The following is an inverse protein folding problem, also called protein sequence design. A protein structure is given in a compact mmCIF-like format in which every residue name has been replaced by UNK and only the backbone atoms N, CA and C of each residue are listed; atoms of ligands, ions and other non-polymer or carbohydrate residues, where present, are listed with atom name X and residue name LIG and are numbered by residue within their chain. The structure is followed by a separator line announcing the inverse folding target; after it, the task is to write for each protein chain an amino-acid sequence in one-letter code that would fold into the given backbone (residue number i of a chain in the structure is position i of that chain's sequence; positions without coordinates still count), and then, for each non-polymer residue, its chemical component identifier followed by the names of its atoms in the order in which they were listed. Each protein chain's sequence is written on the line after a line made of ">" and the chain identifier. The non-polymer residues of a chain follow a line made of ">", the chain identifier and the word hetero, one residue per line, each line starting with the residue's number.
data_IF_976008303657
#
_entry.id   IF_976008303657
#
_cell.length_a   1.000
_cell.length_b   1.000
_cell.length_c   1.000
_cell.angle_alpha   90.00
_cell.angle_beta   90.00
_cell.angle_gamma   90.00
#
_symmetry.space_group_name_H-M   'P 1'
#
loop_
_entity.id
_entity.type
_entity.pdbx_description
1 polymer ?
#
# COMPACT_ATOMS: atom_id res chain seq x y z
N UNK A 1 -43.59 10.08 6.19
CA UNK A 1 -43.94 8.38 6.14
C UNK A 1 -44.43 7.52 7.31
N UNK A 2 -44.94 6.78 7.74
CA UNK A 2 -44.84 5.92 8.58
C UNK A 2 -44.38 4.72 8.29
N UNK A 3 -43.76 3.92 9.27
CA UNK A 3 -43.45 2.74 8.79
C UNK A 3 -44.31 1.73 7.98
N UNK A 4 -45.32 1.50 8.32
CA UNK A 4 -46.28 0.98 7.77
C UNK A 4 -46.86 1.61 6.66
N UNK A 5 -46.86 2.92 6.19
CA UNK A 5 -47.26 3.30 4.80
C UNK A 5 -46.05 2.94 4.01
N UNK A 6 -44.83 3.06 4.58
CA UNK A 6 -43.65 2.65 3.70
C UNK A 6 -43.35 1.08 3.32
N UNK A 7 -43.99 0.19 4.51
CA UNK A 7 -44.11 -1.19 4.16
C UNK A 7 -45.23 -1.72 2.78
N UNK A 8 -46.16 -0.70 3.28
CA UNK A 8 -47.50 -0.94 1.95
C UNK A 8 -47.27 -0.45 1.10
N UNK A 9 -46.45 0.73 0.58
CA UNK A 9 -45.22 1.14 -0.67
C UNK A 9 -44.63 0.06 -1.20
N UNK A 10 -43.88 -0.54 -0.33
CA UNK A 10 -42.73 -1.56 -0.80
C UNK A 10 -43.89 -3.32 -1.41
N UNK A 11 -44.92 -3.37 -0.86
CA UNK A 11 -45.11 -4.55 -0.92
C UNK A 11 -46.24 -4.32 -2.58
N UNK A 12 -46.30 -2.92 -2.51
CA UNK A 12 -47.38 -2.89 -4.05
C UNK A 12 -46.45 -2.46 -5.07
N UNK A 13 -45.23 -1.67 -4.63
CA UNK A 13 -44.73 -1.36 -6.07
C UNK A 13 -43.02 -2.10 -6.07
N UNK A 14 -42.77 -2.86 -4.95
CA UNK A 14 -41.56 -3.60 -5.16
C UNK A 14 -40.52 -2.40 -4.62
N UNK A 15 -40.37 -0.85 -4.57
CA UNK A 15 -39.44 0.19 -4.28
C UNK A 15 -39.72 0.32 -3.22
N UNK A 16 -38.39 0.70 -2.69
CA UNK A 16 -38.21 0.98 -0.91
C UNK A 16 -37.95 2.73 -1.17
N UNK A 17 -37.74 3.15 0.10
CA UNK A 17 -37.56 4.45 -0.12
C UNK A 17 -35.45 4.80 0.33
N UNK A 18 -35.35 3.58 -0.15
CA UNK A 18 -33.33 3.63 0.06
C UNK A 18 -32.63 4.90 -1.20
N UNK A 19 -33.06 5.27 -2.05
CA UNK A 19 -32.69 6.20 -2.84
C UNK A 19 -33.19 7.64 -2.74
N UNK A 20 -33.86 7.64 -1.31
CA UNK A 20 -34.60 9.72 -0.91
C UNK A 20 -33.40 10.11 -0.29
N UNK A 21 -32.63 11.30 -1.14
CA UNK A 21 -32.08 11.81 -0.71
C UNK A 21 -32.76 12.93 -0.03
N UNK A 22 -32.30 13.37 1.46
CA UNK A 22 -33.35 14.56 1.79
C UNK A 22 -33.47 15.63 1.76
N UNK A 23 -34.43 16.34 1.16
CA UNK A 23 -34.25 17.97 0.76
C UNK A 23 -34.09 19.08 2.18
N UNK A 24 -32.81 19.54 2.32
CA UNK A 24 -32.26 20.47 3.27
C UNK A 24 -33.08 21.36 3.38
N UNK A 25 -34.13 22.32 4.29
CA UNK A 25 -34.64 23.24 3.91
C UNK A 25 -33.83 24.62 3.68
N UNK A 26 -34.18 25.49 2.34
CA UNK A 26 -33.97 26.40 1.87
C UNK A 26 -33.59 27.01 3.43
N UNK A 27 -33.53 27.53 4.08
CA UNK A 27 -32.69 28.29 5.14
C UNK A 27 -31.29 27.88 5.57
N UNK A 28 -31.66 26.51 5.99
CA UNK A 28 -30.33 25.42 6.38
C UNK A 28 -29.78 25.62 5.51
N UNK A 29 -30.20 25.44 4.17
CA UNK A 29 -28.84 25.82 3.06
C UNK A 29 -28.52 27.03 3.20
N UNK A 30 -28.86 28.03 3.27
CA UNK A 30 -27.88 29.05 3.59
C UNK A 30 -27.01 29.38 4.34
N UNK A 31 -28.01 29.18 5.76
CA UNK A 31 -26.63 29.36 6.88
C UNK A 31 -25.60 28.09 6.79
N UNK A 32 -25.79 27.19 6.21
CA UNK A 32 -24.62 26.29 6.03
C UNK A 32 -23.48 26.94 4.85
N UNK A 33 -24.26 27.58 3.67
CA UNK A 33 -23.24 27.68 2.69
C UNK A 33 -22.69 28.77 2.60
N UNK A 34 -23.59 29.55 3.63
CA UNK A 34 -22.59 31.07 3.94
C UNK A 34 -21.53 30.65 4.85
N UNK A 35 -22.25 29.92 6.26
CA UNK A 35 -21.14 29.78 7.53
C UNK A 35 -19.80 28.92 6.15
N UNK A 36 -19.86 28.31 5.54
CA UNK A 36 -18.52 28.00 4.65
C UNK A 36 -17.68 29.04 3.27
N UNK A 37 -18.60 29.89 3.18
CA UNK A 37 -18.13 30.80 2.51
C UNK A 37 -17.08 32.24 3.16
N UNK A 38 -17.38 32.19 4.56
CA UNK A 38 -17.23 32.76 5.37
C UNK A 38 -16.06 32.37 5.87
N UNK A 39 -15.55 30.71 6.34
CA UNK A 39 -14.56 29.74 6.46
C UNK A 39 -13.46 30.26 4.96
N UNK A 40 -13.99 30.53 4.13
CA UNK A 40 -13.44 30.42 2.89
C UNK A 40 -12.45 31.97 2.97
N UNK A 41 -13.39 32.94 2.90
CA UNK A 41 -13.06 34.44 2.95
C UNK A 41 -11.85 34.47 3.64
N UNK A 42 -11.92 34.24 5.17
CA UNK A 42 -10.88 34.30 6.29
C UNK A 42 -9.60 33.36 5.72
N UNK A 43 -9.34 32.20 5.32
CA UNK A 43 -8.55 31.28 5.02
C UNK A 43 -7.90 32.34 3.47
N UNK A 44 -8.48 32.84 2.88
CA UNK A 44 -8.21 33.66 1.88
C UNK A 44 -7.39 35.05 2.58
N UNK A 45 -8.29 35.96 3.22
CA UNK A 45 -7.66 36.84 3.67
C UNK A 45 -5.94 36.45 4.80
N UNK A 46 -5.94 35.44 5.56
CA UNK A 46 -4.87 34.80 5.94
C UNK A 46 -3.81 34.90 5.12
N UNK A 47 -3.79 34.29 3.68
CA UNK A 47 -2.84 34.40 2.75
C UNK A 47 -2.43 35.44 1.93
N UNK A 48 -3.88 36.02 1.91
CA UNK A 48 -3.10 37.69 1.61
C UNK A 48 -2.26 38.37 3.08
N UNK A 49 -2.60 38.15 3.67
CA UNK A 49 -1.75 38.95 4.48
C UNK A 49 -0.25 38.63 4.67
N UNK A 50 0.04 36.78 4.29
CA UNK A 50 1.25 36.43 4.11
C UNK A 50 1.90 37.14 2.93
N UNK A 51 1.11 37.15 1.75
CA UNK A 51 1.84 37.45 0.51
C UNK A 51 2.11 39.53 0.59
N UNK A 52 1.31 40.01 1.54
CA UNK A 52 1.56 41.19 1.75
C UNK A 52 2.78 41.44 2.60
N UNK A 53 3.23 40.35 3.08
CA UNK A 53 3.99 40.71 4.44
C UNK A 53 5.38 40.72 4.09
N UNK A 54 5.27 39.10 3.27
CA UNK A 54 6.85 38.66 2.98
C UNK A 54 7.12 38.57 1.29
N UNK A 55 5.98 39.30 0.43
CA UNK A 55 6.37 39.06 -0.99
C UNK A 55 5.19 40.32 -1.81
N UNK A 56 5.77 41.43 -1.57
CA UNK A 56 5.37 42.68 -2.39
C UNK A 56 5.46 42.52 -3.57
N UNK A 57 5.92 41.80 -4.07
CA UNK A 57 5.96 41.63 -5.94
C UNK A 57 5.15 40.51 -5.87
N UNK A 58 4.41 39.89 -5.64
CA UNK A 58 3.40 39.38 -5.78
C UNK A 58 3.24 38.79 -7.29
N UNK A 59 2.87 39.49 -8.17
CA UNK A 59 2.71 39.64 -9.91
C UNK A 59 4.27 38.86 -10.63
N UNK A 60 6.04 39.37 -9.82
CA UNK A 60 6.15 39.08 -10.34
C UNK A 60 7.00 37.80 -10.38
N UNK A 61 6.55 37.46 -8.90
CA UNK A 61 7.52 36.25 -8.40
C UNK A 61 7.48 34.89 -9.59
N UNK A 62 6.53 34.90 -10.46
CA UNK A 62 6.54 33.73 -11.09
C UNK A 62 7.92 34.05 -12.26
N UNK A 63 8.54 35.30 -13.38
CA UNK A 63 9.67 35.70 -13.71
C UNK A 63 10.64 35.99 -12.83
N UNK A 64 10.44 35.64 -11.52
CA UNK A 64 11.74 35.74 -10.49
C UNK A 64 12.04 34.48 -10.32
N UNK A 65 11.53 33.52 -10.20
CA UNK A 65 11.21 32.10 -9.86
C UNK A 65 11.85 31.28 -11.00
N UNK A 66 11.73 31.78 -12.29
CA UNK A 66 11.57 31.81 -13.78
C UNK A 66 13.45 31.62 -14.20
N UNK A 67 13.89 33.17 -14.20
CA UNK A 67 15.35 33.24 -13.97
C UNK A 67 16.51 32.78 -12.40
N UNK A 68 15.61 32.97 -11.79
CA UNK A 68 16.38 32.16 -10.55
C UNK A 68 16.98 30.22 -10.61
N UNK A 69 15.61 29.94 -11.26
CA UNK A 69 15.96 28.60 -11.63
C UNK A 69 17.01 28.30 -13.20
N UNK A 70 17.12 29.30 -13.87
CA UNK A 70 17.83 29.70 -14.97
C UNK A 70 19.19 29.87 -14.26
N UNK A 71 19.79 31.08 -13.65
CA UNK A 71 20.61 30.85 -12.80
C UNK A 71 21.17 30.00 -12.03
N UNK A 72 20.38 29.51 -11.30
CA UNK A 72 20.46 28.12 -10.51
C UNK A 72 21.11 26.79 -11.31
N UNK A 73 20.70 26.50 -12.60
CA UNK A 73 20.87 25.46 -13.27
C UNK A 73 22.68 25.66 -13.60
N UNK A 74 22.82 27.32 -13.86
CA UNK A 74 24.09 27.44 -14.71
C UNK A 74 24.96 27.21 -13.44
N UNK A 75 24.85 27.75 -12.07
CA UNK A 75 25.71 27.83 -11.48
C UNK A 75 26.34 26.69 -11.06
N UNK A 76 25.09 25.46 -10.65
CA UNK A 76 25.18 24.22 -10.46
C UNK A 76 26.19 23.31 -11.29
N UNK A 77 25.66 23.99 -12.83
CA UNK A 77 27.16 23.21 -13.75
C UNK A 77 28.38 24.01 -13.13
N UNK A 78 28.36 25.12 -13.25
CA UNK A 78 29.81 25.53 -12.69
C UNK A 78 30.22 25.09 -11.80
N UNK A 79 29.38 25.30 -10.48
CA UNK A 79 30.34 24.14 -9.52
C UNK A 79 30.41 22.55 -9.70
N UNK A 80 29.87 22.37 -10.47
CA UNK A 80 30.26 20.77 -10.97
C UNK A 80 31.39 20.35 -11.05
N UNK A 81 31.54 21.66 -12.46
CA UNK A 81 33.01 21.48 -13.09
C UNK A 81 34.13 21.77 -12.26
N UNK A 82 34.17 22.72 -11.28
CA UNK A 82 34.95 23.20 -10.43
C UNK A 82 35.37 22.16 -9.61
N UNK A 83 34.32 21.46 -9.21
CA UNK A 83 34.46 20.07 -7.87
C UNK A 83 34.98 18.55 -8.61
N UNK A 84 34.87 18.59 -10.22
CA UNK A 84 35.56 17.60 -11.28
C UNK A 84 37.04 18.14 -11.44
N UNK A 85 37.14 19.38 -11.59
CA UNK A 85 38.85 19.65 -11.25
C UNK A 85 39.57 19.61 -10.33
N UNK A 86 38.96 19.82 -9.38
CA UNK A 86 39.81 19.50 -7.89
C UNK A 86 39.89 18.02 -7.75
N UNK A 87 38.70 16.96 -8.41
CA UNK A 87 39.01 15.83 -7.96
C UNK A 87 39.92 14.98 -8.56
N UNK A 88 40.15 15.70 -10.43
CA UNK A 88 41.12 15.11 -11.13
C UNK A 88 42.46 15.06 -10.55
N UNK A 89 42.37 16.80 -9.63
CA UNK A 89 43.66 16.93 -8.83
C UNK A 89 44.28 15.64 -8.08
N UNK A 90 43.47 15.54 -7.07
CA UNK A 90 43.43 15.05 -6.03
C UNK A 90 43.52 13.41 -6.27
N UNK A 91 43.12 12.91 -7.44
CA UNK A 91 43.33 11.76 -8.17
C UNK A 91 44.81 11.67 -8.68
N UNK A 92 45.23 12.70 -9.18
CA UNK A 92 46.84 12.71 -9.27
C UNK A 92 47.79 13.07 -8.31
N UNK A 93 47.48 13.54 -7.32
CA UNK A 93 48.36 13.62 -6.35
C UNK A 93 48.15 12.08 -5.67
N UNK A 94 47.26 11.57 -5.73
CA UNK A 94 47.20 10.13 -5.31
C UNK A 94 48.33 8.90 -6.11
N UNK A 95 48.17 9.18 -7.13
CA UNK A 95 48.93 7.99 -8.22
C UNK A 95 50.25 8.73 -8.08
N UNK A 96 50.59 10.15 -7.66
CA UNK A 96 51.98 10.34 -7.32
C UNK A 96 52.57 9.97 -6.22
N UNK A 97 51.50 10.24 -5.29
CA UNK A 97 52.03 9.72 -3.52
C UNK A 97 52.24 7.86 -3.75
N UNK A 98 51.17 7.33 -4.28
CA UNK A 98 51.64 5.77 -4.43
C UNK A 98 53.07 5.68 -5.07
N UNK A 99 52.83 6.20 -6.17
CA UNK A 99 54.12 5.43 -7.09
C UNK A 99 55.37 6.23 -6.30
N UNK A 100 55.45 7.18 -5.66
CA UNK A 100 56.61 7.58 -4.94
C UNK A 100 57.15 6.55 -3.85
N UNK A 101 55.50 5.97 -3.18
CA UNK A 101 56.03 5.27 -1.94
C UNK A 101 56.55 4.00 -2.68
N UNK A 102 56.09 3.61 -3.52
CA UNK A 102 56.93 2.06 -4.66
C UNK A 102 58.60 2.68 -4.85
N UNK A 103 58.60 3.90 -5.46
CA UNK A 103 59.77 4.30 -5.77
C UNK A 103 61.08 3.92 -4.57
N UNK A 104 60.59 4.32 -3.60
CA UNK A 104 61.04 4.50 -2.12
C UNK A 104 61.22 2.94 -1.53
N UNK A 105 60.72 2.48 -1.96
CA UNK A 105 60.76 1.07 -1.24
C UNK A 105 61.58 0.07 -2.35
N UNK A 106 61.68 0.72 -3.15
CA UNK A 106 62.84 0.04 -4.67
C UNK A 106 63.86 0.82 -4.34
N UNK A 107 63.96 1.62 -4.45
CA UNK A 107 65.17 2.39 -3.67
C UNK A 107 66.04 2.02 -2.59
N UNK A 108 65.38 1.54 -1.70
CA UNK A 108 65.73 1.10 -0.28
C UNK A 108 66.28 -0.90 -0.28
N UNK A 109 65.72 -1.38 -1.60
CA UNK A 109 65.94 -2.69 -1.75
C UNK A 109 67.16 -2.44 -2.28
N UNK A 110 67.33 -1.86 -3.55
CA UNK A 110 68.47 -1.78 -4.60
C UNK A 110 70.06 -1.15 -3.63
N UNK A 111 69.67 -0.22 -3.15
CA UNK A 111 70.62 -0.03 -2.09
C UNK A 111 71.08 -1.02 -1.19
N UNK A 112 70.36 -1.69 -0.03
CA UNK A 112 70.46 -2.69 0.65
C UNK A 112 71.03 -3.87 -0.13
N UNK A 113 70.51 -4.37 -1.10
CA UNK A 113 71.29 -5.59 -2.02
C UNK A 113 73.01 -5.03 -2.96
N UNK A 114 73.09 -3.59 -3.43
CA UNK A 114 74.43 -3.41 -3.48
C UNK A 114 75.23 -3.36 -2.55
N UNK A 115 75.02 -2.77 -0.79
CA UNK A 115 75.77 -3.05 0.10
C UNK A 115 76.15 -4.49 0.02
N UNK A 116 75.38 -5.60 0.50
CA UNK A 116 75.53 -6.64 0.22
C UNK A 116 76.05 -7.36 -0.72
N UNK A 117 76.27 -7.21 -1.89
CA UNK A 117 76.98 -7.61 -3.10
C UNK A 117 78.45 -6.90 -2.74
N UNK A 118 78.51 -5.48 -2.17
CA UNK A 118 79.88 -5.23 -2.35
C UNK A 118 81.05 -5.88 -1.25
N UNK A 119 80.16 -6.77 -0.01
CA UNK A 119 80.49 -7.49 1.50
C UNK A 119 80.54 -8.77 0.49
N UNK A 120 79.99 -9.22 -0.42
CA UNK A 120 80.19 -10.76 -1.11
C UNK A 120 81.52 -10.33 -2.06
N UNK A 121 81.66 -9.11 -2.90
CA UNK A 121 82.88 -9.55 -3.48
C UNK A 121 83.89 -9.24 -2.74
N UNK A 122 83.94 -8.10 -1.46
CA UNK A 122 85.44 -8.70 -0.36
C UNK A 122 85.46 -9.54 0.02
N UNK A 123 84.69 -10.68 0.06
CA UNK A 123 84.92 -12.18 0.82
C UNK A 123 85.61 -12.79 -0.59
N UNK A 124 84.72 -12.61 -1.90
CA UNK A 124 85.21 -13.50 -3.29
C UNK A 124 86.96 -12.77 -3.00
N UNK A 125 87.29 -11.74 -2.93
CA UNK A 125 88.33 -11.32 -3.02
C UNK A 125 89.87 -11.70 -2.54
N UNK A 126 89.05 -12.19 -0.83
CA UNK A 126 89.88 -12.51 0.18
C UNK A 126 90.00 -14.06 -0.16
N UNK A 127 88.82 -14.77 -0.28
CA UNK A 127 89.01 -16.33 -1.20
C UNK A 127 89.97 -16.82 -1.70
N UNK A 128 90.11 -16.00 -2.85
CA UNK A 128 90.60 -15.59 -4.14
C UNK A 128 92.04 -15.67 -3.92
N UNK A 129 92.56 -14.44 -2.64
CA UNK A 129 94.19 -14.82 -2.23
C UNK A 129 94.39 -15.50 -1.14
N UNK A 130 93.59 -16.25 -0.40
CA UNK A 130 93.93 -17.64 0.26
C UNK A 130 94.07 -18.77 -0.08
N UNK A 131 93.20 -18.40 -1.67
CA UNK A 131 93.56 -20.16 -2.62
C UNK A 131 94.97 -19.92 -3.63
N UNK A 132 94.94 -18.68 -3.73
CA UNK A 132 96.53 -18.51 -4.26
C UNK A 132 97.65 -18.89 -3.50
N UNK A 133 97.42 -18.81 -2.27
CA UNK A 133 98.75 -18.36 -1.40
C UNK A 133 98.65 -19.91 -0.69
N UNK A 134 97.50 -21.00 -1.11
CA UNK A 134 97.82 -22.42 -1.02
C UNK A 134 98.18 -23.12 -2.29
N UNK A 135 97.96 -22.73 -3.61
CA UNK A 135 98.35 -22.92 -4.96
C UNK A 135 99.61 -22.71 -4.78
N UNK A 136 100.53 -21.43 -4.34
CA UNK A 136 101.82 -21.38 -4.36
C UNK A 136 102.56 -21.93 -3.64
N UNK A 137 102.18 -21.91 -2.05
CA UNK A 137 102.59 -23.23 -1.13
C UNK A 137 102.73 -24.21 -1.24
N UNK A 138 101.94 -25.01 -2.14
CA UNK A 138 102.03 -26.44 -2.95
C UNK A 138 103.02 -26.05 -4.25
N UNK A 139 102.98 -25.60 -4.88
CA UNK A 139 104.00 -25.16 -5.91
C UNK A 139 105.37 -25.18 -5.27
N UNK A 140 106.06 -24.54 -4.41
CA UNK A 140 106.78 -24.61 -3.68
C UNK A 140 107.54 -26.01 -2.99
N UNK A 141 106.64 -26.31 -2.24
CA UNK A 141 106.91 -27.55 -1.57
C UNK A 141 107.07 -28.88 -2.77
N UNK A 142 106.36 -28.70 -4.01
CA UNK A 142 106.26 -29.91 -5.11
C UNK A 142 108.05 -29.75 -6.14
N UNK A 143 108.23 -28.49 -5.68
CA UNK A 143 109.71 -27.92 -5.89
C UNK A 143 111.07 -28.49 -5.19
N UNK A 144 110.77 -28.91 -4.06
CA UNK A 144 111.10 -29.40 -3.06
C UNK A 144 111.22 -31.52 -3.41
N UNK A 145 110.84 -31.75 -4.14
CA UNK A 145 110.79 -33.51 -4.46
C UNK A 145 111.64 -34.37 -4.37
N UNK A 146 112.06 -33.73 -5.12
CA UNK A 146 113.65 -34.20 -5.76
C UNK A 146 115.32 -34.03 -5.03
N UNK A 147 115.37 -33.96 -3.69
CA UNK A 147 116.10 -33.39 -3.05
C UNK A 147 116.71 -34.35 -2.04
N UNK A 148 117.52 -34.62 -1.69
CA UNK A 148 118.00 -35.21 -0.75
C UNK A 148 117.61 -34.85 0.59
N UNK A 149 117.01 -35.84 1.47
CA UNK A 149 116.58 -35.64 2.43
C UNK A 149 117.11 -34.50 3.72
N UNK A 150 116.91 -33.50 4.08
CA UNK A 150 117.31 -32.03 4.91
C UNK A 150 118.14 -32.91 6.14
N UNK A 151 117.12 -34.09 6.63
CA UNK A 151 117.69 -34.28 8.21
C UNK A 151 119.14 -35.42 7.80
N UNK A 152 119.03 -36.63 7.06
CA UNK A 152 119.88 -37.36 7.29
C UNK A 152 120.97 -37.70 6.00
N UNK A 153 120.61 -36.77 4.83
CA UNK A 153 121.18 -36.99 3.36
C UNK A 153 120.57 -38.21 2.63
N UNK A 154 119.48 -39.02 3.28
CA UNK A 154 119.00 -40.10 1.85
C UNK A 154 119.00 -39.61 0.12
N UNK A 155 119.57 -40.03 -0.40
CA UNK A 155 119.21 -39.75 -1.87
C UNK A 155 117.15 -39.85 -1.99
N UNK A 156 116.60 -39.26 -2.88
CA UNK A 156 115.58 -38.99 -2.91
C UNK A 156 114.63 -40.67 -3.52
N UNK A 157 115.51 -41.46 -4.28
CA UNK A 157 115.11 -42.36 -4.85
C UNK A 157 115.61 -43.64 -3.86
N UNK A 158 116.38 -43.23 -2.40
CA UNK A 158 116.38 -44.15 -1.55
C UNK A 158 115.41 -44.07 -0.08
N UNK A 159 114.44 -42.77 -0.20
CA UNK A 159 113.06 -42.48 0.24
C UNK A 159 112.23 -43.50 0.34
N UNK A 160 111.74 -44.25 1.22
CA UNK A 160 110.29 -45.11 0.94
C UNK A 160 109.18 -44.84 1.64
N UNK A 161 109.10 -43.11 2.22
CA UNK A 161 107.68 -42.71 2.91
C UNK A 161 107.00 -41.86 2.20
N UNK A 162 105.76 -42.19 1.83
CA UNK A 162 105.09 -41.32 0.82
C UNK A 162 104.97 -39.75 1.96
N UNK A 163 106.03 -38.75 1.11
CA UNK A 163 105.87 -37.52 1.49
C UNK A 163 104.17 -37.02 1.02
N UNK A 164 102.90 -37.28 1.19
CA UNK A 164 101.81 -36.53 0.43
C UNK A 164 101.78 -35.96 -0.69
N UNK A 165 102.75 -35.54 -1.33
CA UNK A 165 103.51 -35.00 -2.39
C UNK A 165 102.15 -35.05 -3.54
N UNK A 166 101.33 -35.81 -3.50
CA UNK A 166 100.30 -36.23 -4.21
C UNK A 166 99.12 -35.93 -3.94
N UNK A 167 99.21 -35.82 -2.78
CA UNK A 167 97.89 -34.76 -1.99
C UNK A 167 98.16 -33.23 -2.10
N UNK A 168 99.30 -33.01 -1.88
CA UNK A 168 99.78 -31.47 -2.29
C UNK A 168 98.91 -31.08 -3.74
N UNK A 169 99.15 -31.86 -4.95
CA UNK A 169 99.53 -31.63 -6.26
C UNK A 169 97.59 -31.63 -6.15
N UNK A 170 97.06 -32.52 -5.65
CA UNK A 170 95.09 -32.32 -5.23
C UNK A 170 94.65 -31.33 -5.22
N UNK A 171 95.01 -31.04 -4.01
CA UNK A 171 95.09 -29.44 -3.74
C UNK A 171 95.23 -28.53 -3.84
N UNK A 172 96.59 -28.63 -4.47
CA UNK A 172 96.98 -27.49 -5.42
C UNK A 172 95.93 -27.48 -7.12
N UNK A 173 95.82 -28.18 -7.20
CA UNK A 173 94.95 -28.24 -8.69
C UNK A 173 93.35 -28.18 -8.60
N UNK A 174 93.15 -28.65 -7.42
CA UNK A 174 91.09 -28.67 -6.54
C UNK A 174 91.49 -26.52 -6.66
N UNK A 175 92.27 -25.87 -5.97
CA UNK A 175 92.37 -24.75 -5.47
C UNK A 175 92.52 -23.60 -7.28
N UNK A 176 93.12 -24.08 -7.98
CA UNK A 176 93.25 -23.58 -9.25
C UNK A 176 92.09 -23.65 -9.98
N UNK A 177 91.34 -24.50 -9.82
CA UNK A 177 89.64 -24.99 -10.05
C UNK A 177 88.76 -23.95 -9.25
N UNK A 178 89.03 -23.80 -7.93
CA UNK A 178 87.83 -22.82 -7.35
C UNK A 178 88.06 -21.74 -7.55
N UNK A 179 89.39 -21.42 -7.93
CA UNK A 179 89.76 -19.52 -8.01
C UNK A 179 89.06 -19.48 -9.51
N UNK A 180 89.24 -20.58 -10.58
CA UNK A 180 88.63 -19.75 -11.46
C UNK A 180 87.10 -20.05 -11.04
N UNK A 181 86.50 -20.68 -10.47
CA UNK A 181 85.04 -20.81 -10.39
C UNK A 181 84.26 -19.68 -9.49
N UNK A 182 85.02 -19.09 -8.31
CA UNK A 182 85.10 -17.31 -7.66
C UNK A 182 85.31 -16.19 -8.65
N UNK A 183 86.36 -16.52 -9.80
CA UNK A 183 86.54 -15.39 -10.27
C UNK A 183 85.59 -15.12 -12.01
N UNK A 184 84.72 -16.10 -12.12
CA UNK A 184 83.61 -16.23 -13.10
C UNK A 184 81.89 -16.19 -11.81
N UNK A 185 82.20 -16.56 -10.78
CA UNK A 185 81.14 -15.72 -9.48
C UNK A 185 81.23 -14.00 -9.91
N UNK A 186 82.63 -13.81 -9.67
CA UNK A 186 82.76 -12.13 -9.50
C UNK A 186 82.29 -11.22 -10.62
N UNK A 187 83.10 -12.27 -11.24
CA UNK A 187 82.05 -11.68 -12.98
C UNK A 187 81.09 -11.19 -13.17
N UNK A 188 80.10 -12.31 -13.18
CA UNK A 188 78.48 -12.20 -12.66
C UNK A 188 77.74 -11.44 -11.57
N UNK A 189 78.81 -11.73 -10.66
CA UNK A 189 78.58 -10.25 -9.43
C UNK A 189 78.54 -8.92 -9.99
N UNK A 190 79.51 -8.82 -10.71
CA UNK A 190 79.68 -7.17 -11.47
C UNK A 190 78.43 -6.88 -12.09
N UNK A 191 77.99 -7.57 -13.24
CA UNK A 191 77.22 -7.18 -13.90
C UNK A 191 75.57 -7.06 -13.52
N UNK A 192 75.70 -7.65 -12.22
CA UNK A 192 74.32 -7.38 -11.41
C UNK A 192 74.24 -6.25 -10.75
N UNK A 193 75.35 -5.99 -10.56
CA UNK A 193 75.94 -4.98 -9.52
C UNK A 193 75.59 -3.46 -10.48
N UNK A 194 76.17 -3.70 -12.01
CA UNK A 194 75.71 -2.36 -12.68
C UNK A 194 74.60 -2.45 -12.98
N UNK A 195 73.70 -3.35 -13.19
CA UNK A 195 72.43 -3.71 -13.60
C UNK A 195 71.26 -2.88 -12.65
N UNK A 196 71.84 -2.78 -11.19
CA UNK A 196 71.07 -2.64 -10.27
C UNK A 196 71.19 -1.30 -10.10
N UNK A 197 72.80 -0.76 -10.66
CA UNK A 197 73.24 0.69 -10.22
C UNK A 197 72.67 1.33 -11.34
N UNK A 198 71.84 1.11 -12.45
CA UNK A 198 71.62 1.22 -13.56
C UNK A 198 70.01 1.48 -13.04
N UNK A 199 69.64 0.51 -12.50
CA UNK A 199 67.95 0.83 -12.38
C UNK A 199 67.73 1.83 -11.06
N UNK A 200 69.20 2.31 -10.28
CA UNK A 200 68.71 2.82 -9.29
C UNK A 200 68.93 4.66 -9.96
N UNK A 201 69.63 4.47 -10.15
CA UNK A 201 69.63 5.76 -11.54
C UNK A 201 68.40 6.22 -11.81
N UNK A 202 67.71 5.13 -12.70
CA UNK A 202 66.52 5.78 -13.39
C UNK A 202 65.75 5.62 -12.03
N UNK A 203 65.61 4.77 -11.51
CA UNK A 203 64.48 5.52 -9.77
C UNK A 203 64.68 6.49 -9.30
N UNK A 204 66.03 7.06 -9.20
CA UNK A 204 65.86 8.59 -9.03
C UNK A 204 65.21 9.55 -9.75
N UNK A 205 65.63 9.48 -10.85
CA UNK A 205 64.60 10.33 -12.08
C UNK A 205 63.72 9.91 -11.86
N UNK A 206 62.89 9.49 -12.02
CA UNK A 206 61.19 8.92 -11.73
C UNK A 206 60.75 9.76 -9.98
N UNK A 207 61.72 9.47 -9.16
CA UNK A 207 61.20 9.70 -7.79
C UNK A 207 61.21 11.53 -7.78
N UNK A 208 62.46 12.26 -8.70
CA UNK A 208 62.14 13.72 -8.85
C UNK A 208 60.58 14.08 -9.93
N UNK A 209 60.88 12.92 -10.86
CA UNK A 209 59.37 13.35 -11.64
C UNK A 209 58.04 13.23 -10.73
N UNK A 210 58.25 11.78 -10.28
CA UNK A 210 56.71 12.15 -9.20
C UNK A 210 56.34 12.55 -8.25
N UNK A 211 57.43 13.77 -7.85
CA UNK A 211 57.68 14.73 -6.17
C UNK A 211 57.11 15.61 -7.13
N UNK A 212 57.84 16.13 -8.00
CA UNK A 212 57.37 17.68 -8.71
C UNK A 212 55.85 17.52 -9.40
N UNK A 213 55.35 16.33 -9.93
CA UNK A 213 53.79 16.39 -10.09
C UNK A 213 52.93 16.23 -8.77
N UNK A 214 53.09 15.90 -7.76
CA UNK A 214 52.74 16.11 -6.61
C UNK A 214 52.81 17.48 -5.76
N UNK A 215 53.75 17.96 -5.95
CA UNK A 215 53.63 18.97 -5.69
C UNK A 215 53.10 20.21 -6.23
N UNK A 216 53.15 19.93 -8.01
CA UNK A 216 51.96 20.64 -8.71
C UNK A 216 50.61 20.05 -8.47
N UNK A 217 50.38 19.19 -8.29
CA UNK A 217 48.83 18.67 -7.98
C UNK A 217 48.67 19.50 -7.19
N UNK A 218 48.94 19.44 -5.79
CA UNK A 218 48.94 20.06 -4.11
C UNK A 218 48.61 21.98 -4.34
N UNK A 219 49.69 22.47 -5.21
CA UNK A 219 49.52 23.87 -5.51
C UNK A 219 48.23 24.29 -6.52
N UNK A 220 47.88 23.14 -7.27
CA UNK A 220 46.35 23.45 -7.57
C UNK A 220 45.42 23.28 -7.37
N UNK A 221 45.45 22.35 -6.35
CA UNK A 221 44.01 21.88 -5.25
C UNK A 221 44.04 23.39 -4.39
N UNK A 222 45.03 23.83 -4.24
CA UNK A 222 45.10 25.23 -3.07
C UNK A 222 44.64 26.13 -3.93
N UNK A 223 44.83 26.66 -5.06
CA UNK A 223 44.70 27.65 -6.22
C UNK A 223 43.06 27.42 -6.60
N UNK A 224 42.53 26.09 -6.70
CA UNK A 224 41.03 26.12 -6.98
C UNK A 224 40.51 26.06 -6.03
N UNK A 225 40.30 25.14 -4.71
CA UNK A 225 39.39 25.22 -3.28
C UNK A 225 38.75 26.93 -3.04
N UNK A 226 39.37 27.85 -2.92
CA UNK A 226 38.68 28.48 -2.82
C UNK A 226 37.41 29.37 -3.89
N UNK A 227 37.89 29.10 -4.69
CA UNK A 227 37.00 29.29 -6.46
C UNK A 227 35.73 28.61 -5.99
N UNK A 228 35.46 27.07 -5.94
CA UNK A 228 35.06 25.91 -5.39
C UNK A 228 33.64 25.89 -4.20
N UNK A 229 34.54 26.83 -3.33
CA UNK A 229 33.90 27.29 -1.78
C UNK A 229 32.98 28.33 -2.16
N UNK A 230 33.72 29.28 -2.97
CA UNK A 230 32.87 30.46 -3.09
C UNK A 230 31.39 30.09 -4.09
N UNK A 231 31.54 29.20 -5.07
CA UNK A 231 30.36 28.58 -6.12
C UNK A 231 29.69 27.81 -5.23
N UNK A 232 29.80 26.99 -4.32
CA UNK A 232 29.49 26.30 -3.11
C UNK A 232 28.45 27.35 -2.51
N UNK A 233 28.69 27.98 -1.78
CA UNK A 233 28.18 29.02 -1.51
C UNK A 233 27.29 29.89 -1.69
N UNK A 234 27.75 30.46 -3.07
CA UNK A 234 26.60 31.34 -3.91
C UNK A 234 25.60 30.26 -4.47
N UNK A 235 25.70 29.04 -4.41
CA UNK A 235 24.75 27.55 -4.72
C UNK A 235 23.64 27.59 -3.30
N UNK A 236 24.56 27.90 -2.14
CA UNK A 236 23.22 27.59 -0.92
C UNK A 236 22.71 29.11 -0.86
N UNK A 237 23.09 30.55 -0.95
CA UNK A 237 22.33 31.42 -0.92
C UNK A 237 21.30 31.51 -1.69
N UNK A 238 21.68 31.19 -3.63
CA UNK A 238 20.62 31.20 -4.29
C UNK A 238 19.64 30.20 -4.12
N UNK A 239 19.79 29.18 -3.49
CA UNK A 239 18.63 27.82 -3.42
C UNK A 239 17.91 28.44 -1.91
N UNK A 240 18.23 29.36 -1.25
CA UNK A 240 17.28 29.92 -0.22
C UNK A 240 16.27 31.03 -0.87
N UNK A 241 16.84 31.85 -2.07
CA UNK A 241 16.06 32.66 -2.58
C UNK A 241 15.40 32.03 -3.18
N UNK A 242 15.85 31.01 -4.21
CA UNK A 242 14.83 30.50 -4.82
C UNK A 242 13.71 30.01 -4.10
N UNK A 243 13.84 29.24 -3.31
CA UNK A 243 13.23 28.48 -2.36
C UNK A 243 12.00 29.54 -1.63
N UNK A 244 12.29 30.57 -1.28
CA UNK A 244 11.42 31.78 -0.47
C UNK A 244 10.38 32.48 -1.59
N UNK A 245 10.79 32.11 -2.96
CA UNK A 245 10.37 32.73 -4.34
C UNK A 245 9.14 31.65 -4.50
N UNK A 246 9.74 30.47 -4.58
CA UNK A 246 8.72 29.40 -4.93
C UNK A 246 7.24 29.35 -3.76
N UNK A 247 7.70 29.64 -2.73
CA UNK A 247 6.43 29.32 -1.36
C UNK A 247 5.70 30.53 -1.52
N UNK A 248 6.25 31.62 -2.13
CA UNK A 248 5.18 32.83 -2.26
C UNK A 248 4.15 32.26 -4.18
N UNK A 249 4.71 31.38 -4.84
CA UNK A 249 4.35 30.69 -6.20
C UNK A 249 3.07 30.03 -5.42
N UNK A 250 3.70 29.00 -4.54
CA UNK A 250 2.49 28.43 -3.96
C UNK A 250 1.72 28.82 -2.96
N UNK A 251 1.89 29.73 -2.03
CA UNK A 251 0.61 30.39 -1.86
C UNK A 251 -0.38 31.26 -3.00
N UNK A 252 0.14 32.11 -4.02
CA UNK A 252 -0.74 32.43 -4.90
C UNK A 252 -2.00 31.42 -5.58
N UNK A 253 -1.11 29.85 -5.81
CA UNK A 253 -1.66 28.65 -6.47
C UNK A 253 -2.94 28.46 -5.43
N UNK A 254 -2.18 27.95 -4.01
CA UNK A 254 -3.36 27.91 -3.13
C UNK A 254 -4.77 29.13 -3.02
N UNK A 255 -4.11 30.26 -2.97
CA UNK A 255 -5.17 31.35 -2.81
C UNK A 255 -6.12 31.22 -4.00
N UNK A 256 -5.77 31.01 -5.31
CA UNK A 256 -6.91 30.61 -6.46
C UNK A 256 -7.72 29.99 -6.23
N UNK A 257 -6.69 28.07 -5.61
CA UNK A 257 -7.89 27.02 -5.37
C UNK A 257 -8.57 27.63 -4.67
N UNK A 258 -8.88 28.51 -3.78
CA UNK A 258 -9.96 28.65 -2.59
C UNK A 258 -10.16 29.56 -3.20
N UNK A 259 -10.41 30.73 -4.09
CA UNK A 259 -11.23 31.29 -4.69
C UNK A 259 -11.88 30.77 -5.99
N UNK A 260 -11.80 29.82 -6.67
CA UNK A 260 -12.42 28.84 -7.25
C UNK A 260 -13.51 28.37 -6.47
N UNK A 261 -13.02 27.50 -5.52
CA UNK A 261 -14.24 26.72 -4.43
C UNK A 261 -14.99 27.65 -4.01
N UNK A 262 -14.83 29.04 -3.38
CA UNK A 262 -15.57 29.53 -3.30
C UNK A 262 -16.89 30.11 -4.30
N UNK A 263 -16.25 30.83 -5.64
CA UNK A 263 -16.91 30.96 -6.90
C UNK A 263 -18.09 29.49 -6.82
N UNK A 264 -17.82 28.66 -6.88
CA UNK A 264 -18.44 27.07 -7.09
C UNK A 264 -19.24 27.07 -5.93
N UNK A 265 -18.98 27.31 -4.57
CA UNK A 265 -20.25 27.51 -3.70
C UNK A 265 -21.06 28.43 -3.44
N UNK A 266 -20.81 29.68 -4.11
CA UNK A 266 -21.18 30.88 -3.94
C UNK A 266 -22.28 30.72 -5.47
N UNK A 267 -22.19 29.56 -6.34
CA UNK A 267 -22.79 29.37 -7.43
C UNK A 267 -24.42 28.57 -7.06
N UNK A 268 -23.90 27.23 -6.14
CA UNK A 268 -24.71 26.54 -5.27
C UNK A 268 -26.11 26.97 -5.03
N UNK A 269 -27.21 26.37 -5.60
CA UNK A 269 -28.95 26.96 -5.32
C UNK A 269 -29.64 25.57 -4.76
N UNK A 270 -30.41 26.84 -3.88
CA UNK A 270 -31.02 25.47 -2.88
C UNK A 270 -32.42 24.10 -4.24
N UNK A 271 -32.87 23.33 -3.94
CA UNK A 271 -33.34 22.43 -4.17
C UNK A 271 -34.71 22.72 -4.37
N UNK A 272 -35.43 22.97 -5.66
CA UNK A 272 -36.58 23.36 -5.59
C UNK A 272 -38.01 22.98 -5.06
N UNK A 273 -38.97 23.36 -4.91
CA UNK A 273 -40.24 22.46 -4.63
C UNK A 273 -40.54 21.22 -5.59
N UNK A 274 -40.36 21.38 -6.96
CA UNK A 274 -40.67 20.45 -7.53
C UNK A 274 -40.01 18.79 -7.73
N UNK A 275 -38.62 18.86 -6.74
CA UNK A 275 -37.71 18.19 -6.47
C UNK A 275 -38.03 16.95 -5.12
N UNK A 276 -39.13 17.48 -4.54
CA UNK A 276 -39.96 16.54 -3.73
C UNK A 276 -40.18 15.43 -4.46
N UNK A 277 -39.85 13.80 -3.68
CA UNK A 277 -39.77 12.55 -4.37
C UNK A 277 -41.49 12.55 -3.93
N UNK A 278 -42.07 12.13 -4.69
CA UNK A 278 -43.84 11.75 -4.45
C UNK A 278 -43.81 10.56 -3.42
N UNK A 279 -43.95 10.80 -2.30
CA UNK A 279 -43.90 9.56 -1.44
C UNK A 279 -45.03 8.82 -1.63
N UNK A 280 -45.56 8.01 -1.70
CA UNK A 280 -46.74 7.20 -1.99
C UNK A 280 -46.72 6.30 -2.60
N UNK A 281 -47.67 5.33 -2.91
CA UNK A 281 -48.08 4.31 -4.32
C UNK A 281 -48.87 5.41 -5.41
N UNK A 282 -48.68 5.15 -6.26
CA UNK A 282 -49.45 5.80 -7.21
C UNK A 282 -50.90 5.31 -7.39
N UNK A 283 -51.80 6.32 -7.96
CA UNK A 283 -53.43 6.40 -7.62
C UNK A 283 -53.68 4.88 -8.60
N UNK A 284 -52.76 4.98 -9.68
CA UNK A 284 -52.83 3.78 -10.65
C UNK A 284 -52.86 1.94 -9.82
N UNK A 285 -51.54 2.27 -9.15
CA UNK A 285 -51.36 0.91 -8.45
C UNK A 285 -52.59 0.66 -7.44
N UNK A 286 -52.86 2.10 -6.28
CA UNK A 286 -53.83 2.10 -5.43
C UNK A 286 -55.02 1.31 -5.78
N UNK A 287 -55.24 2.01 -7.34
CA UNK A 287 -56.80 1.33 -7.37
C UNK A 287 -56.75 0.07 -8.08
N UNK A 288 -55.66 -0.62 -8.89
CA UNK A 288 -55.38 -1.86 -8.87
C UNK A 288 -55.84 -2.62 -7.99
N UNK A 289 -55.00 -2.20 -6.78
CA UNK A 289 -55.33 -2.84 -5.66
C UNK A 289 -56.25 -3.18 -4.95
N UNK A 290 -57.18 -1.49 -5.10
CA UNK A 290 -58.49 -1.88 -4.79
C UNK A 290 -59.42 -2.91 -5.43
N UNK A 291 -59.00 -3.15 -6.65
CA UNK A 291 -59.79 -3.97 -7.53
C UNK A 291 -59.53 -5.62 -6.91
N UNK A 292 -58.40 -5.42 -7.06
CA UNK A 292 -58.05 -7.24 -6.18
C UNK A 292 -58.65 -8.03 -5.24
N UNK A 293 -58.95 -6.08 -4.19
CA UNK A 293 -59.96 -6.38 -2.49
C UNK A 293 -61.44 -6.39 -3.49
N UNK A 294 -61.90 -5.77 -4.22
CA UNK A 294 -63.28 -6.17 -4.92
C UNK A 294 -63.06 -8.06 -5.83
N UNK A 295 -62.02 -8.58 -5.89
CA UNK A 295 -62.93 -9.64 -6.50
C UNK A 295 -62.31 -10.58 -5.19
N UNK A 296 -61.35 -10.33 -4.32
CA UNK A 296 -61.54 -11.25 -2.83
C UNK A 296 -62.86 -10.93 -2.94
N UNK A 297 -63.67 -10.19 -2.30
CA UNK A 297 -65.25 -9.77 -1.42
C UNK A 297 -66.05 -10.63 -2.79
N UNK A 298 -65.73 -10.40 -3.89
CA UNK A 298 -66.94 -11.11 -4.89
C UNK A 298 -66.78 -12.69 -4.38
N UNK A 299 -65.74 -13.58 -4.39
CA UNK A 299 -65.19 -14.82 -4.24
C UNK A 299 -66.10 -14.98 -3.29
N UNK A 300 -65.83 -14.26 -1.77
CA UNK A 300 -67.02 -14.37 -0.76
C UNK A 300 -68.03 -14.13 -0.83
N UNK A 301 -69.05 -13.48 -1.61
CA UNK A 301 -70.22 -13.29 -1.95
C UNK A 301 -70.70 -12.67 -0.97
N UNK A 302 -69.46 -11.36 -0.37
CA UNK A 302 -70.08 -10.14 0.64
C UNK A 302 -71.14 -9.43 0.03
N UNK A 303 -72.18 -8.38 0.64
CA UNK A 303 -72.85 -8.14 0.58
C UNK A 303 -72.95 -6.91 0.14
N UNK A 304 -74.05 -6.45 -1.31
CA UNK A 304 -73.55 -4.96 -2.00
C UNK A 304 -73.07 -5.12 -3.32
N UNK A 305 -72.46 -4.25 -3.73
CA UNK A 305 -71.75 -3.93 -5.00
C UNK A 305 -70.52 -4.19 -5.48
N UNK A 306 -69.99 -4.84 -3.44
CA UNK A 306 -68.48 -4.65 -3.95
C UNK A 306 -67.28 -3.54 -4.64
N UNK A 307 -67.89 -2.73 -4.72
CA UNK A 307 -67.08 -1.33 -5.51
C UNK A 307 -65.86 -1.33 -4.33
N UNK A 308 -64.47 -0.94 -4.49
CA UNK A 308 -63.83 -1.42 -3.43
C UNK A 308 -62.91 0.17 -3.80
N UNK A 309 -62.91 1.54 -3.19
CA UNK A 309 -61.59 2.10 -4.04
C UNK A 309 -60.40 2.49 -2.46
N UNK A 310 -59.59 2.38 -2.90
CA UNK A 310 -58.26 3.16 -1.89
C UNK A 310 -58.34 4.46 -1.56
N UNK A 311 -58.30 5.15 -0.60
CA UNK A 311 -58.39 6.32 0.40
C UNK A 311 -57.08 6.50 0.45
N UNK A 312 -56.43 7.48 -0.56
CA UNK A 312 -55.41 8.22 -0.22
C UNK A 312 -54.03 8.97 0.63
N UNK A 313 -55.85 9.95 1.10
CA UNK A 313 -55.56 10.26 2.32
C UNK A 313 -55.57 9.62 4.01
N UNK A 314 -56.10 8.85 3.92
CA UNK A 314 -56.77 7.76 5.36
C UNK A 314 -55.52 6.67 5.11
N UNK A 315 -55.35 6.49 4.04
CA UNK A 315 -54.33 5.06 3.38
C UNK A 315 -55.39 3.54 3.98
N UNK A 316 -56.58 3.77 3.59
CA UNK A 316 -57.54 2.09 4.18
C UNK A 316 -58.58 2.46 2.91
N UNK A 317 -59.45 1.24 3.06
CA UNK A 317 -60.62 1.14 2.13
C UNK A 317 -61.94 1.69 1.90
N UNK A 318 -62.42 2.59 0.96
CA UNK A 318 -63.79 2.51 1.15
C UNK A 318 -64.79 1.04 0.10
N UNK A 319 -65.64 0.86 1.00
CA UNK A 319 -66.49 0.08 0.24
C UNK A 319 -67.52 0.31 0.26
N UNK A 320 -68.36 0.13 -1.07
CA UNK A 320 -69.73 0.81 -1.32
C UNK A 320 -69.73 2.26 -1.42
N UNK A 321 -69.10 2.92 -0.43
CA UNK A 321 -68.71 4.87 -0.65
C UNK A 321 -68.46 4.43 0.88
N UNK A 322 -68.47 3.93 1.58
CA UNK A 322 -68.22 3.90 3.22
C UNK A 322 -66.79 3.58 3.67
N UNK A 323 -66.26 4.22 4.28
CA UNK A 323 -64.77 3.86 5.15
C UNK A 323 -65.44 2.37 5.64
N UNK A 324 -63.78 1.50 5.84
CA UNK A 324 -64.16 0.52 6.27
C UNK A 324 -64.21 0.49 8.03
N UNK A 325 -63.54 1.68 8.54
CA UNK A 325 -63.44 1.69 10.14
C UNK A 325 -65.01 2.29 10.80
N UNK A 326 -65.87 2.88 9.86
CA UNK A 326 -67.53 3.15 10.14
C UNK A 326 -68.52 2.16 10.26
N UNK A 327 -67.75 0.84 9.85
CA UNK A 327 -68.82 -0.70 9.79
C UNK A 327 -68.50 -1.02 11.31
N UNK A 328 -69.67 -2.07 11.77
CA UNK A 328 -69.41 -2.82 12.67
C UNK A 328 -68.21 -3.73 12.51
N UNK A 329 -67.79 -4.50 13.96
CA UNK A 329 -66.53 -4.87 14.26
C UNK A 329 -66.35 -5.88 13.45
N UNK A 330 -67.67 -6.78 13.20
CA UNK A 330 -66.93 -7.83 12.72
C UNK A 330 -66.98 -7.80 10.84
N UNK A 331 -67.89 -6.68 9.99
CA UNK A 331 -67.69 -6.19 9.09
C UNK A 331 -66.23 -5.60 8.76
N UNK A 332 -65.43 -5.05 9.54
CA UNK A 332 -64.36 -4.39 9.57
C UNK A 332 -63.30 -5.71 9.58
N UNK A 333 -63.71 -7.03 10.71
CA UNK A 333 -62.71 -8.21 11.11
C UNK A 333 -62.55 -8.78 8.87
N UNK A 334 -63.80 -8.92 8.38
CA UNK A 334 -63.26 -9.64 7.45
C UNK A 334 -63.21 -8.92 6.80
N UNK A 335 -63.64 -7.70 6.18
CA UNK A 335 -62.96 -6.61 5.35
C UNK A 335 -61.34 -6.76 5.57
N UNK A 336 -60.89 -6.28 6.71
CA UNK A 336 -59.34 -6.36 7.10
C UNK A 336 -58.89 -7.79 6.77
N UNK A 337 -59.48 -9.25 6.75
CA UNK A 337 -58.64 -10.30 6.13
C UNK A 337 -59.06 -9.89 4.73
N UNK A 338 -59.95 -9.41 4.04
CA UNK A 338 -59.89 -9.61 2.38
C UNK A 338 -58.93 -8.51 1.97
N UNK A 339 -58.11 -7.17 2.74
CA UNK A 339 -57.61 -6.56 2.47
C UNK A 339 -56.19 -7.32 2.08
N UNK A 340 -55.48 -8.42 3.88
CA UNK A 340 -54.44 -9.03 3.56
C UNK A 340 -54.74 -10.02 2.68
N UNK A 341 -55.26 -10.99 1.89
CA UNK A 341 -55.65 -11.73 1.50
C UNK A 341 -55.50 -11.44 0.01
N UNK A 342 -55.91 -10.32 -0.37
CA UNK A 342 -55.53 -9.49 -1.63
C UNK A 342 -54.57 -8.71 -1.63
N UNK A 343 -53.53 -8.59 -0.78
CA UNK A 343 -52.40 -7.82 -0.91
C UNK A 343 -51.47 -9.16 -1.17
N UNK A 344 -51.15 -10.49 -0.66
CA UNK A 344 -51.22 -11.51 -1.12
C UNK A 344 -51.30 -12.05 -2.29
N UNK A 345 -52.48 -12.00 -3.11
CA UNK A 345 -52.79 -12.31 -4.58
C UNK A 345 -52.48 -11.09 -5.52
N UNK A 346 -52.49 -9.99 -5.05
CA UNK A 346 -51.93 -8.51 -5.84
C UNK A 346 -49.98 -9.07 -5.84
N UNK A 347 -49.24 -9.05 -4.83
CA UNK A 347 -48.14 -9.44 -4.86
C UNK A 347 -47.63 -10.61 -5.54
N UNK A 348 -48.36 -11.64 -5.23
CA UNK A 348 -48.48 -12.64 -6.18
C UNK A 348 -48.27 -12.79 -7.91
N UNK A 349 -49.41 -12.42 -8.26
CA UNK A 349 -49.59 -12.10 -9.34
C UNK A 349 -48.61 -11.36 -10.17
N UNK A 350 -47.81 -10.16 -9.62
CA UNK A 350 -47.20 -9.02 -10.21
C UNK A 350 -45.21 -9.31 -9.70
N UNK A 351 -44.97 -10.69 -9.23
CA UNK A 351 -44.21 -11.21 -8.32
C UNK A 351 -43.44 -10.23 -7.64
N UNK A 352 -44.11 -9.53 -6.80
CA UNK A 352 -43.85 -8.88 -5.79
C UNK A 352 -43.39 -9.61 -4.96
N UNK A 353 -42.48 -8.65 -3.49
CA UNK A 353 -41.67 -9.49 -1.65
C UNK A 353 -43.24 -9.62 -1.22
N UNK A 354 -43.72 -11.06 -0.85
CA UNK A 354 -44.79 -11.41 0.04
C UNK A 354 -44.05 -12.70 0.86
N UNK A 355 -44.14 -12.98 2.04
CA UNK A 355 -43.84 -14.23 2.69
C UNK A 355 -44.70 -15.29 2.24
N UNK A 356 -45.72 -15.48 1.52
CA UNK A 356 -46.38 -16.36 0.92
C UNK A 356 -47.18 -17.26 1.80
N UNK A 357 -47.42 -16.83 3.15
CA UNK A 357 -48.28 -17.12 3.95
C UNK A 357 -49.21 -16.24 4.73
N UNK A 358 -50.56 -16.54 5.31
CA UNK A 358 -51.24 -15.65 5.69
C UNK A 358 -51.73 -16.07 7.46
N UNK A 359 -51.65 -15.39 8.51
CA UNK A 359 -52.28 -15.23 9.86
C UNK A 359 -53.52 -14.61 9.95
N UNK A 360 -54.43 -15.39 10.08
CA UNK A 360 -55.85 -14.78 9.89
C UNK A 360 -56.35 -15.25 11.76
N UNK A 361 -56.33 -14.23 12.10
CA UNK A 361 -56.99 -14.38 14.00
C UNK A 361 -58.31 -13.82 13.94
N UNK A 362 -59.31 -14.78 13.61
CA UNK A 362 -60.85 -13.91 14.24
C UNK A 362 -61.23 -13.54 12.67
N UNK A 363 -61.12 -13.66 11.51
CA UNK A 363 -61.51 -13.33 10.61
C UNK A 363 -63.26 -13.20 10.34
N UNK A 364 -64.39 -13.72 10.76
CA UNK A 364 -65.66 -14.24 10.83
C UNK A 364 -66.23 -14.18 12.02
N UNK A 365 -65.86 -13.05 12.46
CA UNK A 365 -65.94 -12.40 14.14
C UNK A 365 -67.63 -11.89 14.05
N UNK A 366 -68.35 -11.77 12.44
CA UNK A 366 -69.66 -11.77 12.79
C UNK A 366 -70.62 -13.11 12.98
N UNK A 367 -70.03 -14.22 12.55
CA UNK A 367 -70.77 -15.53 12.92
C UNK A 367 -70.61 -16.03 14.23
N UNK A 368 -70.33 -15.36 15.22
CA UNK A 368 -70.18 -15.38 16.63
C UNK A 368 -71.50 -16.18 17.11
N UNK A 369 -71.82 -16.86 18.37
CA UNK A 369 -72.63 -17.02 19.33
C UNK A 369 -73.42 -15.75 20.06
N UNK A 370 -74.36 -15.14 19.43
CA UNK A 370 -75.07 -13.95 20.47
C UNK A 370 -75.09 -14.30 21.87
N UNK A 371 -75.01 -15.65 22.49
CA UNK A 371 -75.64 -15.52 23.89
C UNK A 371 -73.92 -15.79 24.64
N UNK A 372 -72.85 -16.34 23.98
CA UNK A 372 -71.45 -16.59 24.23
C UNK A 372 -70.68 -15.88 24.48
N UNK A 373 -71.05 -14.63 23.28
CA UNK A 373 -69.83 -13.73 22.56
C UNK A 373 -69.72 -12.43 23.90
N UNK A 374 -68.18 -12.22 24.23
CA UNK A 374 -68.33 -10.63 25.00
C UNK A 374 -68.02 -9.68 24.11
N UNK A 375 -68.56 -9.97 22.76
CA UNK A 375 -68.65 -8.37 21.78
C UNK A 375 -69.73 -7.84 21.80
N UNK A 376 -71.31 -8.48 22.25
CA UNK A 376 -72.47 -7.37 22.33
C UNK A 376 -73.75 -7.92 21.22
N UNK A 377 -74.53 -7.64 20.99
CA UNK A 377 -75.13 -7.33 19.97
C UNK A 377 -74.73 -7.35 18.38
N UNK A 378 -74.78 -7.80 17.10
CA UNK A 378 -74.88 -7.67 16.56
C UNK A 378 -75.36 -6.29 15.73
N UNK A 379 -74.59 -5.44 14.83
CA UNK A 379 -74.89 -4.50 13.91
C UNK A 379 -75.60 -4.89 13.00
N UNK A 380 -76.37 -3.68 12.31
CA UNK A 380 -77.31 -3.99 11.41
C UNK A 380 -76.47 -4.80 9.98
N UNK A 381 -75.59 -4.16 9.74
CA UNK A 381 -74.32 -4.81 8.78
C UNK A 381 -74.00 -6.02 8.90
N UNK A 382 -73.45 -6.15 10.29
CA UNK A 382 -73.33 -7.79 10.60
C UNK A 382 -74.59 -8.94 10.82
N UNK A 383 -75.89 -8.24 11.02
CA UNK A 383 -77.16 -9.14 11.07
C UNK A 383 -77.01 -9.10 9.48
N UNK A 384 -77.01 -8.50 8.12
CA UNK A 384 -76.78 -8.92 6.66
C UNK A 384 -75.61 -9.54 6.62
N UNK A 385 -74.57 -9.58 7.11
CA UNK A 385 -73.52 -10.42 6.77
C UNK A 385 -73.64 -11.93 6.81
N UNK A 386 -74.12 -12.07 8.24
CA UNK A 386 -74.08 -13.08 9.25
C UNK A 386 -75.27 -13.98 7.95
N UNK A 387 -76.45 -13.43 7.33
CA UNK A 387 -77.31 -14.12 6.81
C UNK A 387 -76.63 -14.59 5.10
N UNK A 388 -75.98 -14.19 5.14
CA UNK A 388 -75.05 -14.60 3.55
C UNK A 388 -73.80 -15.94 3.53
N UNK A 389 -74.35 -16.99 2.69
CA UNK A 389 -73.02 -17.76 2.08
C UNK A 389 -71.93 -17.40 2.40
N UNK A 390 -71.54 -16.31 3.21
CA UNK A 390 -69.69 -15.88 2.94
C UNK A 390 -68.62 -16.85 3.75
N UNK A 391 -69.49 -17.29 4.89
CA UNK A 391 -68.32 -18.23 5.86
C UNK A 391 -68.18 -18.99 4.61
N UNK A 392 -68.75 -20.33 4.03
CA UNK A 392 -68.37 -21.44 3.34
C UNK A 392 -67.56 -20.71 1.89
N UNK A 393 -67.96 -19.98 1.01
CA UNK A 393 -66.99 -19.14 0.07
C UNK A 393 -65.75 -18.52 0.58
N UNK A 394 -65.55 -18.49 1.93
CA UNK A 394 -64.21 -17.63 2.66
C UNK A 394 -63.35 -18.92 2.39
N UNK A 395 -63.70 -20.01 3.33
CA UNK A 395 -62.98 -21.04 2.98
C UNK A 395 -62.75 -21.96 1.76
N UNK A 396 -63.46 -21.74 1.07
CA UNK A 396 -63.37 -22.27 -0.27
C UNK A 396 -62.72 -21.55 -1.10
N UNK A 397 -62.82 -20.08 -1.06
CA UNK A 397 -61.55 -19.40 -2.27
C UNK A 397 -60.62 -19.08 -1.11
N UNK A 398 -60.35 -19.40 -0.04
CA UNK A 398 -58.62 -19.20 0.59
C UNK A 398 -58.07 -21.20 0.51
N UNK A 399 -59.01 -21.94 0.25
CA UNK A 399 -58.31 -23.58 -0.40
C UNK A 399 -57.84 -23.56 -1.49
N UNK A 400 -58.81 -22.76 -2.48
CA UNK A 400 -58.14 -22.70 -4.26
C UNK A 400 -57.24 -22.13 -4.22
N UNK A 401 -56.25 -21.47 -3.47
CA UNK A 401 -55.20 -20.06 -3.47
C UNK A 401 -53.83 -21.12 -3.31
N UNK A 402 -53.96 -22.43 -3.57
CA UNK A 402 -52.92 -23.38 -4.05
C UNK A 402 -51.23 -22.71 -3.94
N UNK A 403 -50.70 -21.31 -3.77
CA UNK A 403 -49.45 -20.74 -4.00
C UNK A 403 -49.49 -20.19 -2.70
N UNK A 404 -50.29 -20.32 -1.82
CA UNK A 404 -49.86 -19.60 -0.24
C UNK A 404 -50.64 -20.35 0.54
N UNK A 405 -49.95 -20.19 2.16
CA UNK A 405 -50.43 -21.05 3.15
C UNK A 405 -51.28 -19.83 3.76
N UNK A 406 -52.44 -20.90 4.31
CA UNK A 406 -53.57 -19.65 5.48
C UNK A 406 -53.41 -20.61 6.73
N UNK A 407 -53.46 -20.27 7.32
CA UNK A 407 -53.65 -20.21 8.89
C UNK A 407 -54.61 -19.86 9.87
N UNK A 408 -55.68 -20.12 9.86
CA UNK A 408 -56.83 -19.65 10.61
C UNK A 408 -57.33 -19.94 11.53
N UNK A 409 -57.61 -18.94 12.93
CA UNK A 409 -57.94 -18.85 14.44
C UNK A 409 -59.53 -18.82 14.18
N UNK A 410 -60.31 -19.48 14.48
CA UNK A 410 -61.82 -18.72 14.61
C UNK A 410 -62.62 -20.06 15.74
N UNK A 411 -63.52 -19.07 16.55
CA UNK A 411 -64.07 -19.87 17.33
C UNK A 411 -65.70 -19.95 17.01
N UNK A 412 -65.75 -20.29 15.90
CA UNK A 412 -67.31 -20.60 14.89
C UNK A 412 -67.29 -22.64 14.76
N UNK A 413 -68.22 -22.84 14.92
CA UNK A 413 -68.53 -24.73 13.93
C UNK A 413 -67.83 -24.08 12.80
N UNK A 414 -66.83 -25.51 12.37
CA UNK A 414 -66.50 -25.65 11.12
C UNK A 414 -67.56 -25.69 10.20
N UNK A 415 -67.38 -25.36 8.85
CA UNK A 415 -68.70 -25.83 8.18
C UNK A 415 -68.51 -27.14 7.82
N UNK A 416 -69.54 -28.40 7.26
CA UNK A 416 -69.62 -29.37 7.16
C UNK A 416 -68.92 -29.61 5.76
N UNK A 417 -67.35 -30.46 6.25
CA UNK A 417 -66.76 -31.07 4.79
C UNK A 417 -65.29 -30.14 4.90
N UNK A 418 -65.21 -29.14 6.01
CA UNK A 418 -64.02 -28.10 5.90
C UNK A 418 -62.70 -29.09 5.90
N UNK A 419 -62.34 -30.23 6.68
CA UNK A 419 -61.97 -31.35 6.32
C UNK A 419 -61.43 -31.09 4.82
N UNK A 420 -62.02 -31.37 3.81
CA UNK A 420 -61.68 -31.75 2.51
C UNK A 420 -60.90 -30.52 2.09
N UNK A 421 -60.61 -29.07 2.54
CA UNK A 421 -60.36 -27.52 1.82
C UNK A 421 -59.13 -27.87 2.86
N UNK A 422 -58.40 -28.06 4.00
CA UNK A 422 -57.17 -28.26 4.86
C UNK A 422 -57.24 -29.16 6.20
N UNK A 423 -56.33 -28.89 6.66
CA UNK A 423 -56.34 -29.88 8.23
C UNK A 423 -56.79 -28.75 9.04
N UNK A 424 -58.01 -29.21 9.48
CA UNK A 424 -58.67 -28.65 10.38
C UNK A 424 -58.39 -29.64 12.50
N UNK A 425 -57.97 -28.58 13.24
CA UNK A 425 -58.15 -29.46 14.02
C UNK A 425 -59.12 -27.99 15.53
N UNK A 426 -60.27 -28.67 15.61
CA UNK A 426 -60.89 -28.53 16.94
C UNK A 426 -60.91 -28.42 18.42
N UNK A 427 -60.72 -26.74 18.82
CA UNK A 427 -60.39 -27.22 20.54
C UNK A 427 -61.83 -27.10 21.45
N UNK A 428 -62.07 -27.84 21.61
CA UNK A 428 -63.33 -28.21 22.33
C UNK A 428 -63.15 -27.57 23.64
N UNK A 429 -62.46 -27.07 24.88
CA UNK A 429 -62.34 -26.97 25.87
C UNK A 429 -62.89 -28.04 26.63
N UNK A 430 -63.60 -28.63 26.26
CA UNK A 430 -64.39 -30.17 27.43
C UNK A 430 -63.21 -31.34 27.46
N UNK A 431 -62.75 -31.77 28.60
CA UNK A 431 -61.90 -32.57 29.19
C UNK A 431 -62.14 -34.09 28.65
N UNK A 432 -63.65 -34.09 28.23
CA UNK A 432 -64.59 -35.50 28.04
C UNK A 432 -64.56 -35.69 26.09
N UNK A 433 -63.92 -34.68 25.52
CA UNK A 433 -64.61 -34.56 23.82
C UNK A 433 -63.50 -33.92 23.20
N UNK A 434 -63.26 -34.27 21.86
CA UNK A 434 -61.68 -33.85 21.33
C UNK A 434 -60.51 -33.48 22.22
N UNK A 435 -60.11 -32.43 21.39
CA UNK A 435 -58.72 -32.04 22.04
C UNK A 435 -59.06 -30.75 22.92
N UNK A 436 -58.78 -30.69 24.29
CA UNK A 436 -58.68 -29.79 24.86
C UNK A 436 -58.56 -28.37 24.38
N UNK A 437 -57.48 -28.28 24.28
CA UNK A 437 -56.45 -26.92 24.06
C UNK A 437 -55.69 -27.09 22.94
N UNK A 438 -54.59 -26.17 22.64
CA UNK A 438 -53.34 -26.09 22.00
C UNK A 438 -52.38 -26.48 22.83
N UNK A 439 -52.50 -26.54 24.11
CA UNK A 439 -51.45 -27.17 25.14
C UNK A 439 -52.59 -28.33 25.80
N UNK A 440 -51.60 -29.78 25.52
CA UNK A 440 -52.38 -30.44 26.64
C UNK A 440 -52.75 -30.82 27.71
N UNK A 441 -54.04 -30.78 28.32
CA UNK A 441 -54.46 -30.34 29.21
C UNK A 441 -53.54 -31.73 30.20
N UNK A 442 -52.58 -31.08 31.71
CA UNK A 442 -52.01 -31.66 32.68
C UNK A 442 -52.42 -32.44 33.25
N UNK A 443 -52.06 -34.44 32.92
CA UNK A 443 -52.90 -35.61 33.84
C UNK A 443 -52.92 -34.91 34.84
N UNK A 444 -53.59 -34.61 35.96
CA UNK A 444 -53.37 -34.81 37.59
C UNK A 444 -53.76 -36.48 37.46
N UNK A 445 -52.63 -37.29 38.58
CA UNK A 445 -52.34 -38.29 38.69
C UNK A 445 -53.35 -38.85 38.68
#
# INVERSE_FOLDING_TARGET
>A
MTAERSVFKLLLTGVDDSAVVPIVNKTVFRTQTNAKLEILDEMIANIDENLTADYPDADGLADQYEKLTATFGAAQEESQLSQDHIREQLDRKRDAAGKLAGIQQRLTEVAMNLARFAQLDEVYSSDVQRLEAIEEAGFLLLLGSDKDCPLCGAASDAQRHDHGLTDIEKIRAASAVEIEKIVRHRASLEETVHALTFERGTLISDYATQSTELDEADEEIRRLSPEARGKQQFLVELTAVRDHVKRGLDLLSQKQALVDRRAELASIKPATKSEKPRLGVSGTVAHDFAQTVGDVLREWQFPGKRHVAFDEVTYDLRIDGKHRRDNGKGVRAITHAAFKVALLIFCRERGLPHPGFLVLDTPLLTYRDPIRSKEGPLAADEQELRNTSLRDFFFEHLASLSFAEFIIVENIDPPSGIEKLGHTQIFTSDPNSGRFGLFPSRADG
#
